data_IF_887183466272
#
_entry.id   IF_887183466272
#
_cell.length_a   1.000
_cell.length_b   1.000
_cell.length_c   1.000
_cell.angle_alpha   90.00
_cell.angle_beta   90.00
_cell.angle_gamma   90.00
#
_symmetry.space_group_name_H-M   'P 1'
#
loop_
_entity.id
_entity.type
_entity.pdbx_description
1 polymer ?
#
# COMPACT_ATOMS: atom_id res chain seq x y z
N UNK A 1 10.43 -8.28 -4.27
CA UNK A 1 9.82 -7.99 -5.92
C UNK A 1 9.47 -6.28 -5.09
N UNK A 2 10.21 -6.04 -6.49
CA UNK A 2 9.46 -4.03 -6.78
C UNK A 2 8.68 -4.26 -7.33
N UNK A 3 7.57 -3.54 -6.90
CA UNK A 3 6.09 -3.23 -7.65
C UNK A 3 6.14 -2.55 -8.56
N UNK A 4 5.74 -2.62 -9.89
CA UNK A 4 6.05 -2.21 -11.17
C UNK A 4 4.82 -0.84 -10.99
N UNK A 5 3.81 -1.06 -10.80
CA UNK A 5 2.75 0.26 -10.39
C UNK A 5 3.42 1.08 -9.15
N UNK A 6 3.74 1.94 -9.50
CA UNK A 6 4.15 3.31 -8.79
C UNK A 6 3.34 3.61 -7.46
N UNK A 7 4.15 3.23 -5.96
CA UNK A 7 3.99 3.16 -4.51
C UNK A 7 4.17 4.33 -4.22
N UNK A 8 2.83 5.08 -3.04
CA UNK A 8 3.23 5.77 -2.01
C UNK A 8 2.38 5.86 -1.10
N UNK A 9 3.96 5.66 0.15
CA UNK A 9 3.57 5.22 1.70
C UNK A 9 2.74 6.63 1.82
N UNK A 10 2.21 6.19 2.84
CA UNK A 10 1.04 7.02 3.99
C UNK A 10 1.32 6.88 5.30
N UNK A 11 1.48 7.74 6.11
CA UNK A 11 1.19 7.18 7.58
C UNK A 11 -0.24 7.47 7.90
N UNK A 12 -0.72 8.08 7.48
CA UNK A 12 -2.29 8.02 8.23
C UNK A 12 -3.22 7.06 7.46
N UNK A 13 -4.14 6.57 7.18
CA UNK A 13 -5.69 5.70 6.85
C UNK A 13 -5.45 5.83 5.00
N UNK A 14 -4.21 6.50 4.71
CA UNK A 14 -4.44 6.77 3.30
C UNK A 14 -5.67 6.89 2.40
N UNK A 15 -6.73 7.32 3.17
CA UNK A 15 -8.14 7.22 1.84
C UNK A 15 -7.90 9.18 1.86
N UNK A 16 -7.72 9.83 2.22
CA UNK A 16 -7.63 11.27 1.61
C UNK A 16 -7.33 11.05 0.51
N UNK A 17 -5.89 10.45 0.30
CA UNK A 17 -4.64 10.69 -0.86
C UNK A 17 -5.07 9.64 -1.54
N UNK A 18 -5.54 8.16 -1.70
CA UNK A 18 -6.99 7.84 -2.34
C UNK A 18 -7.46 8.52 -3.46
N UNK A 19 -8.84 9.21 -2.32
CA UNK A 19 -9.93 10.33 -3.13
C UNK A 19 -9.27 11.41 -3.93
N UNK A 20 -7.96 11.76 -3.32
CA UNK A 20 -7.23 13.11 -4.09
C UNK A 20 -6.86 12.25 -5.14
N UNK A 21 -5.92 11.12 -5.41
CA UNK A 21 -5.79 10.30 -6.78
C UNK A 21 -7.01 10.35 -7.44
N UNK A 22 -8.01 9.95 -7.27
CA UNK A 22 -9.45 9.86 -7.93
C UNK A 22 -9.84 11.07 -8.23
N UNK A 23 -9.79 11.65 -7.76
CA UNK A 23 -10.19 13.02 -8.16
C UNK A 23 -9.43 13.76 -9.71
N UNK A 24 -8.26 13.31 -9.14
CA UNK A 24 -7.07 13.76 -10.52
C UNK A 24 -7.41 12.73 -11.76
N UNK A 25 -8.24 11.90 -11.98
CA UNK A 25 -8.90 10.99 -12.71
C UNK A 25 -8.00 9.49 -13.01
N UNK A 26 -7.17 9.23 -11.80
CA UNK A 26 -5.70 8.36 -12.19
C UNK A 26 -6.46 6.84 -11.30
N UNK A 27 -6.31 5.91 -11.84
CA UNK A 27 -6.71 4.49 -11.59
C UNK A 27 -5.73 3.93 -10.40
N UNK A 28 -6.04 4.17 -8.93
CA UNK A 28 -5.67 3.88 -8.07
C UNK A 28 -6.34 2.96 -6.83
N UNK A 29 -5.48 2.43 -6.05
CA UNK A 29 -6.05 1.50 -4.99
C UNK A 29 -4.99 1.49 -3.51
N UNK A 30 -5.88 1.31 -2.63
CA UNK A 30 -5.27 1.60 -1.41
C UNK A 30 -5.08 0.16 -0.34
N UNK A 31 -3.41 -0.11 -0.28
CA UNK A 31 -3.21 -1.33 0.79
C UNK A 31 -3.05 -0.75 2.27
N UNK A 32 -3.88 -1.20 2.97
CA UNK A 32 -3.84 -0.79 4.19
C UNK A 32 -4.86 -1.47 5.02
N UNK A 33 -5.31 -1.13 6.55
CA UNK A 33 -6.10 -2.03 7.02
C UNK A 33 -7.56 -1.65 7.01
N UNK A 34 -7.73 -0.76 5.94
CA UNK A 34 -9.15 -0.29 5.73
C UNK A 34 -10.31 -1.69 4.59
N UNK A 35 -11.02 -1.44 5.38
CA UNK A 35 -12.41 -2.54 4.33
C UNK A 35 -13.22 -1.52 3.58
N UNK A 36 -12.78 -1.26 2.31
CA UNK A 36 -13.32 -0.62 1.28
C UNK A 36 -13.40 -0.72 -0.04
N UNK A 37 -14.11 -0.68 -0.74
CA UNK A 37 -14.18 -1.44 -2.55
C UNK A 37 -12.94 -1.04 -3.27
N UNK A 38 -12.70 0.12 -2.95
CA UNK A 38 -10.91 0.63 -3.63
C UNK A 38 -9.96 0.40 -2.58
N UNK A 39 -9.85 -0.58 -1.67
CA UNK A 39 -9.22 -0.99 -1.04
C UNK A 39 -8.83 -2.60 -0.71
N UNK A 40 -7.30 -2.79 -0.39
CA UNK A 40 -7.48 -4.40 -0.45
C UNK A 40 -6.73 -4.61 1.17
N UNK A 41 -7.57 -5.12 1.96
CA UNK A 41 -7.58 -5.10 3.57
C UNK A 41 -6.36 -6.11 3.58
N UNK A 42 -4.80 -5.85 4.57
CA UNK A 42 -4.17 -6.66 4.98
C UNK A 42 -4.40 -7.04 6.56
N UNK A 43 -3.75 -8.02 6.76
CA UNK A 43 -3.70 -8.09 8.11
C UNK A 43 -3.06 -7.47 9.10
N UNK A 44 -4.11 -7.53 10.16
CA UNK A 44 -3.54 -6.21 11.63
C UNK A 44 -2.41 -6.74 12.64
N UNK A 45 -1.13 -8.17 11.86
CA UNK A 45 -0.13 -8.80 12.69
C UNK A 45 0.94 -9.06 11.36
N UNK A 46 2.11 -8.88 11.64
CA UNK A 46 3.44 -8.28 11.22
C UNK A 46 4.00 -9.34 10.17
N UNK A 47 3.23 -10.46 10.49
CA UNK A 47 3.92 -11.91 9.58
C UNK A 47 2.97 -12.11 8.40
N UNK A 48 1.43 -11.49 8.53
CA UNK A 48 0.79 -11.86 7.49
C UNK A 48 0.41 -10.83 7.08
N UNK A 49 0.56 -9.16 7.18
CA UNK A 49 0.57 -8.75 7.00
C UNK A 49 1.68 -8.63 5.83
N UNK A 50 3.00 -9.02 5.65
CA UNK A 50 4.53 -8.95 4.84
C UNK A 50 3.67 -9.98 3.67
N UNK A 51 3.18 -11.15 4.07
CA UNK A 51 3.04 -11.92 2.83
C UNK A 51 1.97 -11.55 2.08
N UNK A 52 0.92 -11.32 2.69
CA UNK A 52 -0.42 -10.39 1.98
C UNK A 52 -0.38 -9.26 1.59
N UNK A 53 1.04 -8.74 1.30
CA UNK A 53 1.48 -7.43 1.17
C UNK A 53 2.30 -7.65 -0.19
N UNK A 54 3.09 -8.81 -0.47
CA UNK A 54 3.48 -9.02 -1.31
C UNK A 54 2.49 -9.62 -2.53
N UNK A 55 1.65 -10.40 -2.10
CA UNK A 55 0.50 -11.13 -2.93
C UNK A 55 -0.19 -9.72 -3.54
N UNK A 56 -0.48 -9.11 -2.63
CA UNK A 56 -1.29 -8.16 -3.31
C UNK A 56 -0.77 -7.24 -4.01
N UNK A 57 0.17 -6.90 -3.36
CA UNK A 57 1.49 -5.74 -4.64
C UNK A 57 1.51 -6.86 -6.22
N UNK A 58 2.09 -7.86 -6.17
CA UNK A 58 1.37 -8.80 -7.49
C UNK A 58 0.16 -8.68 -8.22
N UNK A 59 -0.90 -8.57 -7.67
CA UNK A 59 -2.10 -8.74 -8.09
C UNK A 59 -2.66 -7.57 -8.77
N UNK A 60 -2.00 -6.64 -7.93
CA UNK A 60 -2.41 -4.91 -8.41
C UNK A 60 -1.70 -4.63 -9.49
N UNK A 61 -0.24 -5.18 -9.51
CA UNK A 61 1.07 -5.00 -11.01
C UNK A 61 -0.17 -5.43 -12.12
N UNK A 62 -1.01 -6.48 -12.20
CA UNK A 62 -1.63 -7.00 -13.11
C UNK A 62 -3.22 -6.06 -13.46
N UNK A 63 -3.25 -5.20 -12.85
CA UNK A 63 -4.38 -4.16 -12.87
C UNK A 63 -4.22 -3.02 -13.88
N UNK A 64 -2.74 -2.82 -14.08
CA UNK A 64 -2.68 -1.40 -15.03
C UNK A 64 -3.42 0.02 -14.08
N UNK A 65 -2.75 -0.03 -13.01
CA UNK A 65 -3.30 0.82 -12.24
C UNK A 65 -1.96 1.71 -12.36
N UNK A 66 -2.16 3.84 -11.97
CA UNK A 66 -1.08 4.64 -12.09
C UNK A 66 -0.80 4.73 -10.79
N UNK A 67 -1.25 4.29 -10.12
CA UNK A 67 -0.80 4.31 -8.10
C UNK A 67 -1.12 3.70 -7.39
N UNK A 68 -0.41 2.94 -6.25
CA UNK A 68 -0.96 2.31 -5.44
C UNK A 68 -0.49 3.36 -4.22
N UNK A 69 -1.42 3.11 -3.59
CA UNK A 69 -1.39 4.08 -2.01
C UNK A 69 -1.25 2.83 -0.86
N UNK A 70 -0.01 3.42 -0.07
CA UNK A 70 0.30 1.75 1.23
C UNK A 70 0.11 2.74 2.33
N UNK A 71 -1.17 2.77 3.17
CA UNK A 71 -0.86 3.07 4.56
C UNK A 71 0.14 2.61 4.82
N UNK A 72 0.97 2.87 6.00
CA UNK A 72 1.86 2.47 6.86
C UNK A 72 1.11 1.81 7.73
N UNK A 73 2.11 0.37 7.89
CA UNK A 73 1.70 0.09 9.38
C UNK A 73 1.90 1.00 10.82
N UNK A 74 1.42 0.49 12.28
CA UNK A 74 1.78 1.62 13.23
C UNK A 74 3.40 1.69 13.08
N UNK A 75 3.78 2.42 13.74
CA UNK A 75 4.93 3.15 14.06
C UNK A 75 5.29 2.29 15.77
N UNK A 76 5.86 1.04 15.63
CA UNK A 76 5.91 0.62 17.13
C UNK A 76 7.16 -0.84 16.71
N UNK A 77 7.96 -1.05 17.27
CA UNK A 77 8.79 -1.90 17.12
C UNK A 77 8.90 -3.28 16.77
N UNK A 78 7.56 -3.79 16.71
CA UNK A 78 7.36 -5.11 15.68
C UNK A 78 7.04 -5.08 14.15
N UNK A 79 5.98 -3.68 13.84
CA UNK A 79 6.44 -3.35 12.20
C UNK A 79 8.02 -2.27 11.75
N UNK A 80 8.82 -2.40 12.60
CA UNK A 80 9.77 -1.32 12.10
C UNK A 80 10.45 -2.15 11.15
N UNK A 81 10.77 -3.29 10.46
CA UNK A 81 11.05 -4.12 9.69
C UNK A 81 10.20 -3.80 8.34
N UNK A 82 9.19 -3.68 8.38
CA UNK A 82 8.30 -4.34 7.35
C UNK A 82 8.02 -2.67 7.13
N UNK A 83 7.96 -1.33 7.56
CA UNK A 83 7.97 0.11 7.34
C UNK A 83 9.40 0.24 6.78
N UNK A 84 10.43 -0.07 7.08
CA UNK A 84 11.60 -0.35 6.51
C UNK A 84 12.01 -0.06 4.99
N UNK A 85 11.05 -1.91 4.40
CA UNK A 85 11.12 -1.84 3.54
C UNK A 85 10.04 -1.29 2.42
N UNK A 86 9.00 -1.06 3.12
CA UNK A 86 7.70 -0.02 2.35
C UNK A 86 8.41 1.12 1.83
N UNK A 87 9.27 2.05 2.97
CA UNK A 87 10.14 2.88 2.44
C UNK A 87 10.96 3.04 1.14
N UNK A 88 11.62 2.17 1.55
CA UNK A 88 13.04 1.58 0.48
C UNK A 88 11.82 1.35 -0.65
N UNK A 89 11.06 0.59 -0.54
CA UNK A 89 10.18 0.16 -1.77
C UNK A 89 9.70 2.13 -2.73
N UNK A 90 9.42 2.82 -2.08
CA UNK A 90 9.15 4.30 -2.40
C UNK A 90 10.09 4.89 -3.00
N UNK A 91 10.74 4.53 -3.12
CA UNK A 91 12.00 5.58 -2.96
C UNK A 91 12.84 5.19 -4.61
N UNK A 92 12.66 3.80 -4.39
CA UNK A 92 13.21 3.08 -5.60
C UNK A 92 12.86 3.05 -7.47
N UNK A 93 11.74 4.51 -7.42
CA UNK A 93 10.28 4.82 -8.61
C UNK A 93 11.04 5.75 -9.22
#
# INVERSE_FOLDING_TARGET
YAPKTPVINVENSGIEMLEKLKKEGLKVRLLGFQKMEDAVCLPENPVGYASALYAALHDLDAMGLDRIVIALPPDTPQWLAIRDRLNRAAVMQ
#
